data_IF_783632891601
#
_entry.id   IF_783632891601
#
_cell.length_a   1.000
_cell.length_b   1.000
_cell.length_c   1.000
_cell.angle_alpha   90.00
_cell.angle_beta   90.00
_cell.angle_gamma   90.00
#
_symmetry.space_group_name_H-M   'P 1'
#
loop_
_entity.id
_entity.type
_entity.pdbx_description
1 polymer ?
#
# COMPACT_ATOMS: atom_id res chain seq x y z
N UNK A 1 -21.31 4.34 4.52
CA UNK A 1 -22.19 3.20 4.52
C UNK A 1 -21.44 1.97 3.55
N UNK A 2 -21.43 2.27 2.58
CA UNK A 2 -20.27 1.08 1.34
C UNK A 2 -19.25 0.29 2.49
N UNK A 3 -18.59 0.98 2.86
CA UNK A 3 -17.23 0.20 4.19
C UNK A 3 -18.12 -0.40 5.08
N UNK A 4 -18.77 -0.13 5.61
CA UNK A 4 -19.78 -0.23 7.04
C UNK A 4 -20.17 -2.28 6.38
N UNK A 5 -21.09 -1.55 5.34
CA UNK A 5 -21.34 -2.91 4.30
C UNK A 5 -20.87 -3.86 3.57
N UNK A 6 -19.40 -3.54 3.66
CA UNK A 6 -17.94 -4.46 3.01
C UNK A 6 -17.60 -4.96 4.34
N UNK A 7 -17.11 -4.52 5.74
CA UNK A 7 -16.69 -5.14 6.67
C UNK A 7 -17.60 -6.10 7.04
N UNK A 8 -19.27 -5.81 6.87
CA UNK A 8 -20.14 -6.29 7.79
C UNK A 8 -20.53 -7.92 7.51
N UNK A 9 -20.45 -7.65 5.41
CA UNK A 9 -21.35 -8.87 5.07
C UNK A 9 -20.42 -9.93 3.68
N UNK A 10 -18.68 -9.00 4.00
CA UNK A 10 -17.66 -9.53 2.80
C UNK A 10 -17.92 -11.03 3.68
N UNK A 11 -18.17 -12.59 2.17
CA UNK A 11 -18.51 -13.68 3.04
C UNK A 11 -17.04 -14.67 2.90
N UNK A 12 -15.99 -13.68 2.30
CA UNK A 12 -14.29 -14.14 2.29
C UNK A 12 -13.62 -13.34 3.36
N UNK A 13 -12.48 -14.15 3.55
CA UNK A 13 -11.32 -13.39 4.39
C UNK A 13 -11.01 -11.81 3.60
N UNK A 14 -10.77 -10.91 4.68
CA UNK A 14 -10.20 -9.77 4.12
C UNK A 14 -9.40 -8.94 4.84
N UNK A 15 -7.92 -9.21 4.21
CA UNK A 15 -6.76 -8.44 4.49
C UNK A 15 -6.95 -6.74 4.60
N UNK A 16 -6.27 -6.23 5.35
CA UNK A 16 -6.08 -4.79 5.30
C UNK A 16 -5.12 -3.69 5.75
N UNK A 17 -5.02 -3.00 4.71
CA UNK A 17 -3.20 -2.15 4.89
C UNK A 17 -3.84 -0.85 5.62
N UNK A 18 -3.63 -0.64 6.85
CA UNK A 18 -4.31 0.44 7.50
C UNK A 18 -3.97 1.66 7.31
N UNK A 19 -4.33 2.63 7.63
CA UNK A 19 -4.44 4.24 7.58
C UNK A 19 -2.73 4.27 8.22
N UNK A 20 -2.49 3.70 9.07
CA UNK A 20 -0.97 3.84 10.19
C UNK A 20 0.37 3.19 9.38
N UNK A 21 -0.15 2.06 9.01
CA UNK A 21 0.72 1.12 8.19
C UNK A 21 1.05 1.80 6.79
N UNK A 22 0.25 2.58 6.17
CA UNK A 22 1.02 3.01 4.87
C UNK A 22 1.13 4.21 4.95
N UNK A 23 1.69 5.04 5.96
CA UNK A 23 2.45 5.95 6.31
C UNK A 23 3.69 5.59 6.41
N UNK A 24 3.98 4.50 6.99
CA UNK A 24 5.09 4.02 7.02
C UNK A 24 6.76 3.73 6.06
N UNK A 25 5.91 3.22 5.13
CA UNK A 25 7.05 2.86 3.75
C UNK A 25 6.46 4.37 2.86
N UNK A 26 7.36 5.40 2.44
CA UNK A 26 7.05 6.16 1.24
C UNK A 26 7.86 6.57 0.24
N UNK A 27 7.42 5.81 -0.70
CA UNK A 27 8.09 5.86 -2.06
C UNK A 27 8.96 7.59 -2.26
N UNK A 28 10.40 7.09 -2.21
CA UNK A 28 11.41 8.56 -2.51
C UNK A 28 10.43 9.33 -3.59
N UNK A 29 10.35 10.54 -3.74
CA UNK A 29 10.62 11.62 -4.37
C UNK A 29 11.71 11.91 -4.97
N UNK A 30 13.34 11.79 -4.99
CA UNK A 30 14.21 11.46 -5.81
C UNK A 30 14.28 10.35 -6.76
N UNK A 31 13.51 9.05 -6.47
CA UNK A 31 13.61 7.90 -7.43
C UNK A 31 12.83 8.64 -8.53
N UNK A 32 11.75 9.23 -8.36
CA UNK A 32 10.71 9.51 -9.48
C UNK A 32 11.52 10.89 -10.32
N UNK A 33 12.40 11.59 -9.49
CA UNK A 33 12.97 12.91 -10.50
C UNK A 33 14.47 12.10 -11.26
N UNK A 34 15.15 10.74 -10.62
CA UNK A 34 16.01 10.00 -11.76
C UNK A 34 15.94 8.63 -12.52
N UNK A 35 15.16 8.49 -11.32
CA UNK A 35 14.99 6.97 -11.90
C UNK A 35 14.22 6.13 -13.37
N UNK A 36 13.54 7.08 -13.68
CA UNK A 36 12.01 7.00 -14.72
C UNK A 36 12.56 7.67 -15.90
N UNK A 37 14.26 7.59 -16.16
CA UNK A 37 14.65 8.80 -17.17
C UNK A 37 14.52 7.88 -18.27
N UNK A 38 14.21 6.53 -18.58
CA UNK A 38 14.33 5.64 -19.50
C UNK A 38 13.10 6.27 -20.80
N UNK A 39 12.44 6.52 -20.36
CA UNK A 39 11.04 7.25 -21.18
C UNK A 39 10.93 9.17 -21.39
N UNK A 40 11.14 10.00 -22.22
CA UNK A 40 10.86 10.93 -22.46
C UNK A 40 9.02 11.62 -21.48
N UNK A 41 8.49 10.89 -21.70
CA UNK A 41 7.42 11.70 -20.76
C UNK A 41 6.45 10.30 -19.61
N UNK A 42 7.37 10.03 -18.88
CA UNK A 42 6.96 9.24 -18.24
C UNK A 42 5.47 9.07 -17.15
N UNK A 43 4.33 9.03 -17.33
CA UNK A 43 3.18 8.67 -16.90
C UNK A 43 3.29 8.93 -15.79
N UNK A 44 4.18 8.51 -14.84
CA UNK A 44 5.01 8.34 -13.29
C UNK A 44 4.88 9.65 -12.97
N UNK A 45 5.87 10.34 -14.04
CA UNK A 45 6.63 11.87 -13.30
C UNK A 45 5.91 12.56 -13.84
N UNK A 46 5.01 12.46 -14.33
CA UNK A 46 4.07 13.48 -15.02
C UNK A 46 3.03 13.57 -14.24
N UNK A 47 3.05 12.59 -13.33
CA UNK A 47 1.46 12.45 -12.58
C UNK A 47 2.09 12.95 -11.21
N UNK A 48 3.31 13.06 -10.65
CA UNK A 48 4.03 13.30 -9.62
C UNK A 48 4.01 14.93 -9.39
N UNK A 49 4.67 15.22 -11.21
CA UNK A 49 4.89 16.75 -11.10
C UNK A 49 3.47 17.36 -11.41
N UNK A 50 2.33 17.24 -11.62
CA UNK A 50 0.88 17.50 -11.82
C UNK A 50 0.34 17.62 -9.87
N UNK A 51 0.68 16.50 -8.98
CA UNK A 51 0.27 16.19 -7.80
C UNK A 51 0.39 17.22 -6.72
N UNK A 52 1.82 18.12 -6.74
CA UNK A 52 2.21 18.41 -5.88
C UNK A 52 4.11 18.97 -6.38
N UNK A 53 4.64 20.37 -6.58
CA UNK A 53 5.61 20.60 -6.37
C UNK A 53 6.97 19.85 -5.74
N UNK A 54 7.51 19.21 -7.24
CA UNK A 54 8.81 17.88 -6.43
C UNK A 54 10.03 19.41 -5.80
N UNK A 55 10.94 18.00 -5.10
CA UNK A 55 10.63 17.02 -4.66
C UNK A 55 9.40 16.52 -3.26
N UNK A 56 8.78 15.51 -3.14
CA UNK A 56 8.16 15.08 -2.29
C UNK A 56 7.98 13.04 -1.74
N UNK A 57 8.20 12.62 -0.72
CA UNK A 57 8.06 11.48 -0.53
C UNK A 57 6.65 11.07 -0.59
N UNK A 58 6.05 10.30 -1.03
CA UNK A 58 4.26 9.97 -1.10
C UNK A 58 4.20 8.47 -0.38
N UNK A 59 3.14 8.28 0.59
CA UNK A 59 2.68 6.88 1.12
C UNK A 59 2.48 5.92 0.14
N UNK A 60 2.44 4.40 0.53
CA UNK A 60 2.50 3.69 -0.08
C UNK A 60 1.54 2.87 -0.25
N UNK A 61 0.26 3.36 0.68
CA UNK A 61 -1.56 2.65 0.73
C UNK A 61 -1.71 1.65 0.03
N UNK A 62 -2.01 2.02 -1.09
CA UNK A 62 -2.61 1.15 -2.31
C UNK A 62 -1.85 0.20 -2.62
N UNK A 63 -0.41 0.93 -2.81
CA UNK A 63 0.95 -0.13 -3.38
C UNK A 63 1.07 -1.22 -2.39
N UNK A 64 0.72 -1.10 -1.58
CA UNK A 64 0.80 -2.38 -0.44
C UNK A 64 -0.33 -3.61 -0.68
N UNK A 65 -1.30 -2.81 -0.68
CA UNK A 65 -2.71 -3.98 -1.23
C UNK A 65 -2.23 -5.22 -2.20
N UNK A 66 -1.76 -4.40 -3.15
CA UNK A 66 -1.18 -5.21 -4.60
C UNK A 66 -0.14 -6.22 -4.24
N UNK A 67 1.56 -5.09 -3.60
CA UNK A 67 2.30 -6.32 -3.24
C UNK A 67 1.92 -7.24 -2.36
N UNK A 68 0.98 -7.31 -1.56
CA UNK A 68 0.60 -8.28 -0.84
C UNK A 68 -0.18 -9.33 -1.72
N UNK A 69 -0.62 -8.87 -2.44
CA UNK A 69 -1.64 -10.23 -3.33
C UNK A 69 -0.54 -10.78 -3.81
N UNK A 70 0.55 -10.06 -4.18
CA UNK A 70 2.01 -10.80 -5.62
C UNK A 70 2.59 -11.77 -4.40
N UNK A 71 3.19 -10.79 -3.38
CA UNK A 71 4.36 -11.14 -2.09
C UNK A 71 3.56 -11.05 -1.12
N UNK A 72 2.78 -12.19 -0.70
CA UNK A 72 2.11 -11.42 0.75
C UNK A 72 3.08 -12.24 2.04
N UNK A 73 4.75 -13.14 1.44
CA UNK A 73 6.11 -13.29 2.33
C UNK A 73 6.96 -12.36 2.71
N UNK A 74 6.36 -11.16 2.06
CA UNK A 74 6.97 -9.62 2.16
C UNK A 74 6.34 -8.81 3.67
N UNK A 75 5.40 -9.46 4.11
CA UNK A 75 4.17 -8.79 4.89
C UNK A 75 3.93 -9.83 6.46
N UNK A 76 4.07 -9.50 7.74
CA UNK A 76 3.29 -9.75 8.84
C UNK A 76 1.85 -9.70 8.59
N UNK A 77 0.81 -10.36 9.03
CA UNK A 77 -0.30 -10.54 9.48
C UNK A 77 -0.70 -10.46 10.85
N UNK A 78 -2.09 -10.05 11.50
CA UNK A 78 -2.52 -9.91 12.86
C UNK A 78 -3.13 -10.91 12.63
N UNK A 79 -3.52 -11.53 14.76
CA UNK A 79 -4.69 -12.22 14.39
C UNK A 79 -5.54 -12.06 13.96
N UNK A 80 -6.82 -12.97 13.59
CA UNK A 80 -7.87 -12.51 13.00
C UNK A 80 -9.09 -12.05 13.99
N UNK A 81 -9.63 -10.63 13.53
CA UNK A 81 -10.27 -10.15 13.99
C UNK A 81 -11.96 -9.39 13.31
N UNK A 82 -12.45 -8.83 13.87
CA UNK A 82 -13.80 -8.24 13.28
C UNK A 82 -13.42 -6.25 13.00
N UNK A 83 -13.58 -5.59 12.29
CA UNK A 83 -13.60 -4.51 11.72
C UNK A 83 -14.79 -3.61 11.94
N UNK A 84 -15.32 -2.50 12.48
CA UNK A 84 -16.26 -1.73 12.16
C UNK A 84 -16.19 -0.38 11.83
N UNK A 85 -16.89 0.00 11.37
CA UNK A 85 -17.19 1.01 10.87
C UNK A 85 -17.87 2.15 11.50
N UNK A 86 -17.77 3.30 12.29
CA UNK A 86 -18.70 4.04 13.06
C UNK A 86 -19.68 4.96 11.74
N UNK A 87 -20.41 5.99 12.42
CA UNK A 87 -21.17 6.78 11.52
C UNK A 87 -20.17 7.61 10.77
N UNK A 88 -19.24 8.44 11.73
CA UNK A 88 -18.20 9.48 10.67
C UNK A 88 -17.30 8.54 9.86
N UNK A 89 -17.15 7.12 10.21
CA UNK A 89 -16.37 6.36 9.15
C UNK A 89 -14.86 6.26 9.37
N UNK A 90 -14.64 6.10 10.87
CA UNK A 90 -13.65 5.32 11.27
C UNK A 90 -13.72 4.40 11.27
N UNK A 91 -12.63 3.52 11.18
CA UNK A 91 -12.24 2.03 11.15
C UNK A 91 -11.63 1.87 12.17
N UNK A 92 -12.60 0.78 13.35
CA UNK A 92 -12.23 -0.35 14.53
C UNK A 92 -11.61 -1.66 14.40
N UNK A 93 -10.27 -1.95 14.71
CA UNK A 93 -10.27 -3.56 14.52
C UNK A 93 -10.34 -3.99 16.27
N UNK A 94 -11.23 -4.94 16.20
CA UNK A 94 -11.18 -5.95 17.35
C UNK A 94 -10.30 -7.00 17.17
N UNK A 95 -9.46 -7.60 17.71
CA UNK A 95 -8.81 -8.92 17.73
C UNK A 95 -10.16 -9.90 18.08
N UNK A 96 -10.35 -11.42 17.41
CA UNK A 96 -12.02 -12.28 17.53
C UNK A 96 -11.50 -13.09 17.24
N UNK A 97 -11.11 -14.43 17.93
CA UNK A 97 -10.86 -15.67 17.33
C UNK A 97 -12.07 -15.54 15.76
N UNK A 98 -11.86 -16.32 15.05
CA UNK A 98 -12.83 -17.15 13.57
C UNK A 98 -13.45 -15.69 13.43
N UNK A 99 -12.75 -14.45 13.46
CA UNK A 99 -12.88 -13.45 12.74
C UNK A 99 -11.96 -13.37 11.08
N UNK A 100 -12.93 -12.91 10.34
CA UNK A 100 -12.54 -12.58 8.87
C UNK A 100 -11.59 -11.63 8.73
N UNK A 101 -11.28 -11.07 9.20
CA UNK A 101 -10.20 -9.44 8.86
C UNK A 101 -8.85 -10.05 10.03
N UNK A 102 -7.83 -8.94 8.92
CA UNK A 102 -6.89 -9.03 9.12
C UNK A 102 -6.32 -8.07 9.02
N UNK A 103 -5.62 -7.12 9.59
CA UNK A 103 -4.47 -6.21 9.60
C UNK A 103 -2.84 -6.43 9.15
N UNK A 104 -2.71 -6.02 8.10
CA UNK A 104 -1.72 -5.68 7.85
C UNK A 104 -0.59 -5.85 8.43
N UNK A 105 0.93 -6.34 8.93
CA UNK A 105 1.89 -5.59 9.49
C UNK A 105 3.37 -5.54 8.98
N UNK A 106 3.75 -4.98 9.28
CA UNK A 106 5.84 -4.97 8.98
C UNK A 106 6.92 -4.20 10.18
N UNK A 107 7.33 -5.08 9.99
CA UNK A 107 8.65 -4.47 10.55
C UNK A 107 9.38 -3.99 10.40
N UNK A 108 10.43 -2.99 10.92
CA UNK A 108 11.60 -1.93 10.65
C UNK A 108 12.14 -2.85 9.13
N UNK A 109 12.14 -3.85 9.55
CA UNK A 109 13.29 -4.45 8.36
C UNK A 109 12.40 -5.20 7.07
N UNK A 110 11.34 -5.43 7.25
CA UNK A 110 10.43 -5.71 6.31
C UNK A 110 10.02 -4.55 5.68
N UNK A 111 9.96 -3.08 6.20
CA UNK A 111 9.30 -1.94 5.88
C UNK A 111 10.76 -1.73 5.15
N UNK A 112 11.57 -1.88 4.84
CA UNK A 112 12.86 -1.28 4.37
C UNK A 112 12.94 -2.22 3.24
N UNK A 113 12.79 -3.43 3.42
CA UNK A 113 12.95 -4.60 2.29
C UNK A 113 11.65 -4.33 0.87
N UNK A 114 10.20 -3.51 1.83
CA UNK A 114 9.11 -3.40 0.20
C UNK A 114 9.30 -2.20 -0.14
N UNK A 115 10.35 -1.42 0.15
CA UNK A 115 11.21 0.09 0.17
C UNK A 115 11.74 -0.18 -1.21
N UNK A 116 12.82 -1.04 -1.11
CA UNK A 116 13.73 -1.55 -1.72
C UNK A 116 13.30 -2.34 -3.03
N UNK A 117 11.92 -3.10 -2.52
CA UNK A 117 11.72 -3.36 -3.94
C UNK A 117 10.87 -2.54 -4.20
N UNK A 118 10.20 -1.57 -3.85
CA UNK A 118 9.24 -0.47 -4.97
C UNK A 118 10.30 -0.20 -5.62
N UNK A 119 10.92 0.49 -4.91
CA UNK A 119 12.04 1.54 -5.75
C UNK A 119 12.43 0.56 -7.20
N UNK A 120 13.01 -0.78 -6.94
CA UNK A 120 13.32 -1.26 -7.96
C UNK A 120 12.52 -1.86 -9.02
N UNK A 121 11.56 -2.27 -8.75
CA UNK A 121 10.48 -2.71 -9.81
C UNK A 121 9.78 -1.43 -10.36
N UNK A 122 9.70 -0.32 -9.85
CA UNK A 122 9.01 0.46 -10.12
C UNK A 122 9.55 1.81 -11.30
N UNK A 123 10.24 1.84 -10.86
CA UNK A 123 11.37 2.24 -11.50
C UNK A 123 12.20 1.65 -12.93
N UNK A 124 12.03 0.40 -12.70
CA UNK A 124 12.90 -0.59 -13.80
C UNK A 124 12.11 -0.22 -15.42
N UNK A 125 13.04 -0.08 -16.34
CA UNK A 125 12.47 -0.27 -17.63
C UNK A 125 11.38 -1.38 -17.89
N UNK A 126 10.48 -1.36 -18.52
CA UNK A 126 9.84 -2.75 -19.15
C UNK A 126 10.30 -3.86 -19.79
N UNK A 127 10.05 -4.99 -19.97
CA UNK A 127 11.11 -5.58 -21.20
C UNK A 127 9.99 -5.15 -22.70
N UNK A 128 8.90 -4.94 -22.72
CA UNK A 128 8.50 -4.38 -23.77
C UNK A 128 8.03 -3.35 -23.81
N UNK A 129 8.97 -1.83 -24.19
CA UNK A 129 8.94 -0.82 -24.52
C UNK A 129 9.31 -0.30 -25.87
N UNK A 130 8.91 0.36 -26.52
CA UNK A 130 9.17 0.43 -28.01
C UNK A 130 8.88 1.87 -28.71
#
# INVERSE_FOLDING_TARGET
PNAKRLFALCPVPVAVVSLELGKTVKYPGASIETDFAWAGKHPMVEGYNAYRKMPYDRPTWAMRSVLYVLRPEMFGVSEPGIICVDDQGYTYFTPTPRGKHTVLTLTPGQQDAVLRFFVRELSSKPAKYW
#
